data_IF_668123507358
#
_entry.id   IF_668123507358
#
_cell.length_a   1.000
_cell.length_b   1.000
_cell.length_c   1.000
_cell.angle_alpha   90.00
_cell.angle_beta   90.00
_cell.angle_gamma   90.00
#
_symmetry.space_group_name_H-M   'P 1'
#
loop_
_entity.id
_entity.type
_entity.pdbx_description
1 polymer ?
#
# COMPACT_ATOMS: atom_id res chain seq x y z
N UNK A 1 5.89 -21.59 9.91
CA UNK A 1 5.30 -21.15 11.26
C UNK A 1 5.57 -20.02 12.37
N UNK A 2 6.73 -20.05 12.70
CA UNK A 2 7.30 -19.02 13.64
C UNK A 2 7.09 -17.54 13.46
N UNK A 3 7.10 -17.30 12.15
CA UNK A 3 6.82 -15.96 11.45
C UNK A 3 5.54 -15.98 12.17
N UNK A 4 4.34 -16.39 11.14
CA UNK A 4 2.87 -16.06 11.32
C UNK A 4 2.68 -16.09 13.17
N UNK A 5 3.28 -16.96 14.03
CA UNK A 5 2.88 -16.33 15.67
C UNK A 5 3.41 -15.82 15.91
N UNK A 6 4.50 -15.00 15.44
CA UNK A 6 5.65 -13.59 15.74
C UNK A 6 4.23 -12.86 15.07
N UNK A 7 3.78 -12.80 13.95
CA UNK A 7 3.37 -11.71 13.51
C UNK A 7 1.55 -11.21 14.33
N UNK A 8 1.27 -12.76 14.79
CA UNK A 8 -0.44 -13.09 15.17
C UNK A 8 0.24 -11.77 16.67
N UNK A 9 0.91 -12.20 17.61
CA UNK A 9 1.81 -11.67 18.87
C UNK A 9 2.17 -10.62 18.59
N UNK A 10 2.61 -9.82 17.55
CA UNK A 10 2.80 -8.33 17.20
C UNK A 10 1.56 -8.03 16.67
N UNK A 11 0.56 -8.29 16.35
CA UNK A 11 -0.82 -7.73 16.10
C UNK A 11 -1.63 -8.01 17.29
N UNK A 12 -1.66 -8.61 18.34
CA UNK A 12 -2.18 -7.71 19.42
C UNK A 12 -1.52 -6.96 20.67
N UNK A 13 0.35 -7.08 20.46
CA UNK A 13 0.27 -6.39 21.46
C UNK A 13 0.51 -4.79 21.10
N UNK A 14 0.86 -4.68 20.06
CA UNK A 14 0.68 -3.14 19.14
C UNK A 14 -0.04 -2.50 19.57
N UNK A 15 -1.37 -3.00 19.83
CA UNK A 15 -2.13 -1.87 19.73
C UNK A 15 -2.92 -1.62 21.64
N UNK A 16 -2.10 -2.78 22.33
CA UNK A 16 -2.33 -2.64 23.72
C UNK A 16 -0.96 -1.47 23.88
N UNK A 17 0.33 -1.50 23.44
CA UNK A 17 1.66 -0.17 23.56
C UNK A 17 0.92 0.69 22.88
N UNK A 18 0.31 1.10 21.70
CA UNK A 18 -0.05 2.40 21.29
C UNK A 18 -0.95 2.59 22.24
N UNK A 19 -2.21 2.20 22.64
CA UNK A 19 -2.90 3.15 23.75
C UNK A 19 -2.62 3.89 25.13
N UNK A 20 -1.26 3.04 25.23
CA UNK A 20 -0.30 3.81 26.49
C UNK A 20 0.34 5.29 25.96
N UNK A 21 0.86 5.14 24.73
CA UNK A 21 2.09 5.73 24.23
C UNK A 21 1.34 7.40 23.81
N UNK A 22 0.66 8.23 24.03
CA UNK A 22 0.31 9.21 24.07
C UNK A 22 1.17 10.13 23.24
N UNK A 23 2.11 10.36 22.86
CA UNK A 23 3.47 10.88 21.98
C UNK A 23 3.34 10.52 20.80
N UNK A 24 2.93 9.27 20.41
CA UNK A 24 2.24 8.99 19.01
C UNK A 24 1.81 9.47 18.39
N UNK A 25 0.63 10.41 18.69
CA UNK A 25 -0.37 10.86 17.81
C UNK A 25 -0.21 12.24 17.81
N UNK A 26 0.95 13.03 17.90
CA UNK A 26 1.21 14.28 17.92
C UNK A 26 2.18 14.38 16.55
N UNK A 27 2.77 13.76 15.92
CA UNK A 27 3.87 14.19 15.13
C UNK A 27 3.07 13.59 13.25
N UNK A 28 2.24 13.62 13.33
CA UNK A 28 1.63 13.52 12.14
C UNK A 28 2.61 13.80 10.86
N UNK A 29 3.16 15.20 10.87
CA UNK A 29 3.97 15.47 9.68
C UNK A 29 5.46 15.33 10.05
N UNK A 30 5.76 14.52 10.58
CA UNK A 30 7.15 14.25 10.97
C UNK A 30 7.13 12.62 9.99
N UNK A 31 5.64 11.68 10.44
CA UNK A 31 5.06 10.22 10.15
C UNK A 31 5.04 10.09 7.95
N UNK A 32 4.18 11.35 7.63
CA UNK A 32 3.73 12.15 6.24
C UNK A 32 4.93 12.43 5.24
N UNK A 33 6.05 13.08 6.11
CA UNK A 33 7.64 13.85 5.97
C UNK A 33 8.18 12.13 5.34
N UNK A 34 8.33 11.39 6.36
CA UNK A 34 9.37 9.94 6.61
C UNK A 34 8.84 9.30 5.71
N UNK A 35 7.36 9.30 5.63
CA UNK A 35 6.75 8.17 4.49
C UNK A 35 6.93 9.05 3.20
N UNK A 36 7.08 9.57 2.73
CA UNK A 36 6.69 10.44 1.30
C UNK A 36 8.64 10.14 0.80
N UNK A 37 9.25 10.70 1.89
CA UNK A 37 11.07 11.15 1.56
C UNK A 37 11.36 9.49 1.53
N UNK A 38 11.17 7.91 2.59
CA UNK A 38 11.76 6.90 2.31
C UNK A 38 11.11 6.66 0.64
N UNK A 39 9.65 6.68 0.43
CA UNK A 39 9.24 6.42 -0.85
C UNK A 39 9.99 7.15 -1.90
N UNK A 40 10.71 8.21 -1.91
CA UNK A 40 10.80 9.17 -3.23
C UNK A 40 12.69 8.44 -3.16
N UNK A 41 13.30 7.94 -1.95
CA UNK A 41 14.40 7.30 -2.02
C UNK A 41 14.51 6.35 -2.67
N UNK A 42 13.57 5.34 -2.77
CA UNK A 42 13.65 4.21 -3.46
C UNK A 42 13.26 4.22 -4.76
N UNK A 43 12.49 4.81 -4.99
CA UNK A 43 12.55 5.62 -6.80
C UNK A 43 13.61 6.09 -7.51
N UNK A 44 14.84 6.59 -6.40
CA UNK A 44 15.89 7.67 -7.18
C UNK A 44 17.09 6.49 -6.74
N UNK A 45 16.86 5.87 -5.89
CA UNK A 45 18.07 5.18 -5.85
C UNK A 45 18.08 3.76 -5.40
N UNK A 46 16.85 2.98 -5.72
CA UNK A 46 16.29 1.64 -5.28
C UNK A 46 16.59 0.93 -6.24
N UNK A 47 17.43 -0.76 -5.89
CA UNK A 47 17.59 -1.58 -7.28
C UNK A 47 16.20 -1.87 -7.86
N UNK A 48 15.84 -2.52 -9.37
CA UNK A 48 15.08 -3.13 -9.68
C UNK A 48 15.28 -4.44 -9.51
N UNK A 49 14.66 -5.20 -8.56
CA UNK A 49 14.25 -6.53 -8.37
C UNK A 49 12.81 -6.70 -9.13
N UNK A 50 12.81 -8.09 -9.42
CA UNK A 50 11.36 -8.42 -10.36
C UNK A 50 10.88 -7.89 -11.17
N UNK A 51 11.50 -6.05 -11.77
CA UNK A 51 10.61 -5.18 -12.62
C UNK A 51 10.21 -3.90 -11.75
N UNK A 52 10.78 -4.03 -10.08
CA UNK A 52 10.10 -3.12 -9.97
C UNK A 52 10.97 -2.72 -8.76
N UNK A 53 11.28 -1.38 -8.56
CA UNK A 53 11.94 -0.57 -7.73
C UNK A 53 11.60 -0.71 -6.34
N UNK A 54 11.65 -2.35 -5.61
CA UNK A 54 11.50 -2.46 -4.37
C UNK A 54 11.83 -2.29 -2.92
N UNK A 55 13.57 -2.11 -3.44
CA UNK A 55 14.39 -1.81 -2.10
C UNK A 55 15.56 -1.69 -2.45
N UNK A 56 16.38 -1.88 -1.15
CA UNK A 56 18.47 -1.91 -1.13
C UNK A 56 18.24 -3.62 -0.37
N UNK A 57 19.59 -4.08 -1.15
CA UNK A 57 20.04 -4.94 0.08
C UNK A 57 21.34 -4.80 0.84
N UNK A 58 21.68 -5.12 1.45
CA UNK A 58 22.22 -4.66 3.01
C UNK A 58 22.84 -5.84 3.11
N UNK A 59 23.85 -6.42 3.79
CA UNK A 59 24.74 -7.07 4.01
C UNK A 59 23.80 -8.57 4.18
N UNK A 60 23.21 -8.85 2.85
CA UNK A 60 22.89 -10.09 2.33
C UNK A 60 20.75 -10.11 2.94
N UNK A 61 20.06 -9.42 3.68
CA UNK A 61 19.00 -8.64 3.72
C UNK A 61 18.46 -7.78 2.62
N UNK A 62 17.22 -8.09 2.01
CA UNK A 62 15.89 -7.23 1.32
C UNK A 62 15.86 -6.39 2.18
N UNK A 63 15.95 -4.99 2.66
CA UNK A 63 14.87 -4.14 3.15
C UNK A 63 13.70 -3.52 1.90
N UNK A 64 12.89 -3.57 2.24
CA UNK A 64 11.78 -2.99 1.04
C UNK A 64 11.05 -2.02 1.95
N UNK A 65 11.76 -0.43 1.57
CA UNK A 65 10.75 0.83 2.76
C UNK A 65 9.26 0.37 2.62
N UNK A 66 9.02 0.85 1.17
CA UNK A 66 7.52 0.44 1.43
C UNK A 66 6.43 -0.98 2.59
N UNK A 67 6.93 -1.67 2.74
CA UNK A 67 6.65 -2.04 3.75
C UNK A 67 6.39 -1.52 5.37
N UNK A 68 7.77 -0.85 5.34
CA UNK A 68 7.70 -0.16 6.63
C UNK A 68 7.12 1.27 6.62
N UNK A 69 6.94 1.70 5.35
CA UNK A 69 5.70 3.24 4.96
C UNK A 69 4.65 3.11 5.17
N UNK A 70 4.00 1.21 5.21
CA UNK A 70 2.59 0.80 5.63
C UNK A 70 2.38 1.36 6.96
N UNK A 71 3.39 1.01 7.40
CA UNK A 71 3.09 1.58 8.91
C UNK A 71 3.29 2.41 9.52
N UNK A 72 4.28 3.51 9.04
CA UNK A 72 3.92 5.27 9.20
C UNK A 72 2.67 5.46 8.68
N UNK A 73 2.50 5.30 7.06
CA UNK A 73 1.65 6.00 6.67
C UNK A 73 -0.05 5.48 7.58
N UNK A 74 -0.08 4.50 7.97
CA UNK A 74 -1.16 3.80 9.06
C UNK A 74 -1.38 5.32 10.43
N UNK A 75 -0.31 5.38 10.75
CA UNK A 75 0.04 6.05 11.94
C UNK A 75 -0.31 7.67 11.56
N UNK A 76 0.66 8.35 10.54
CA UNK A 76 0.25 9.68 9.55
C UNK A 76 -1.19 9.97 9.69
N UNK A 77 -2.29 8.80 9.10
CA UNK A 77 -3.38 8.97 8.96
C UNK A 77 -4.17 8.87 10.58
N UNK A 78 -3.84 8.08 10.73
CA UNK A 78 -4.41 8.54 12.62
C UNK A 78 -4.09 9.43 13.43
N UNK A 79 -3.09 9.86 13.28
CA UNK A 79 -2.78 11.07 14.05
C UNK A 79 -3.35 12.06 13.10
N UNK A 80 -3.68 12.16 11.93
CA UNK A 80 -4.36 13.55 11.14
C UNK A 80 -5.65 13.60 11.87
N UNK A 81 -6.69 11.99 11.71
CA UNK A 81 -7.89 12.32 11.87
C UNK A 81 -7.95 12.23 13.57
N UNK A 82 -7.38 11.80 14.13
CA UNK A 82 -7.40 12.09 15.61
C UNK A 82 -7.44 13.74 16.04
N UNK A 83 -6.29 14.14 15.19
CA UNK A 83 -6.48 16.33 15.41
C UNK A 83 -7.74 16.81 14.86
N UNK A 84 -8.13 16.70 13.67
CA UNK A 84 -9.04 16.90 13.13
C UNK A 84 -9.69 16.47 11.95
N UNK A 85 -11.20 16.11 11.72
CA UNK A 85 -12.11 15.83 10.68
C UNK A 85 -12.65 16.62 10.01
N UNK A 86 -12.48 18.12 10.30
CA UNK A 86 -12.85 19.16 9.44
C UNK A 86 -12.48 18.83 7.86
N UNK A 87 -13.19 19.64 7.06
CA UNK A 87 -12.69 19.34 5.58
C UNK A 87 -11.73 19.94 4.69
N UNK A 88 -10.94 20.50 5.60
CA UNK A 88 -10.06 21.12 5.28
C UNK A 88 -8.74 20.00 5.75
N UNK A 89 -8.75 19.78 6.76
CA UNK A 89 -7.68 18.54 7.53
C UNK A 89 -7.78 17.51 6.56
N UNK A 90 -9.59 17.27 6.29
CA UNK A 90 -9.42 15.81 5.54
C UNK A 90 -8.94 15.95 4.03
N UNK A 91 -8.73 17.17 3.36
CA UNK A 91 -8.52 17.47 1.85
C UNK A 91 -6.94 17.27 2.13
N UNK A 92 -6.14 18.20 2.89
CA UNK A 92 -4.90 17.96 3.24
C UNK A 92 -4.32 16.54 3.07
N UNK A 93 -5.06 15.84 4.20
CA UNK A 93 -4.70 14.11 4.49
C UNK A 93 -4.71 13.39 3.76
N UNK A 94 -5.77 13.61 2.86
CA UNK A 94 -6.30 13.35 1.46
C UNK A 94 -5.07 13.08 0.41
N UNK A 95 -4.62 14.69 0.26
CA UNK A 95 -3.75 15.28 -0.98
C UNK A 95 -1.95 14.28 -0.34
N UNK A 96 -1.97 13.96 0.85
CA UNK A 96 -0.67 13.42 1.41
C UNK A 96 -0.42 12.28 0.85
N UNK A 97 -1.71 11.25 1.25
CA UNK A 97 -1.92 10.09 1.18
C UNK A 97 -1.97 9.80 -0.20
N UNK A 98 -2.80 10.81 -0.97
CA UNK A 98 -2.64 10.05 -2.96
C UNK A 98 -1.17 10.04 -3.35
N UNK A 99 -0.63 11.17 -2.73
CA UNK A 99 1.31 11.18 -2.87
C UNK A 99 1.58 10.00 -2.86
N UNK A 100 1.52 9.05 -1.29
CA UNK A 100 1.77 7.73 -1.27
C UNK A 100 1.48 6.85 -2.40
N UNK A 101 0.49 6.97 -2.82
CA UNK A 101 -0.40 6.22 -3.82
C UNK A 101 0.33 6.22 -5.05
N UNK A 102 0.71 7.55 -5.32
CA UNK A 102 1.31 7.89 -6.75
C UNK A 102 2.58 7.54 -6.72
N UNK A 103 3.76 7.44 -5.61
CA UNK A 103 5.09 7.03 -5.64
C UNK A 103 5.19 5.69 -5.78
N UNK A 104 4.02 5.51 -5.36
CA UNK A 104 4.52 3.70 -5.39
C UNK A 104 3.40 3.34 -6.78
N UNK A 105 2.87 3.73 -7.42
CA UNK A 105 2.22 3.41 -8.83
C UNK A 105 3.91 3.89 -9.35
N UNK A 106 4.73 4.90 -9.48
CA UNK A 106 5.40 5.27 -10.07
C UNK A 106 6.38 4.18 -10.20
N UNK A 107 6.99 3.70 -8.76
CA UNK A 107 7.87 2.71 -8.26
C UNK A 107 7.68 1.14 -8.71
N UNK A 108 6.28 1.09 -10.05
CA UNK A 108 5.62 0.17 -9.93
C UNK A 108 5.16 -1.30 -8.52
N UNK A 109 4.85 -0.67 -7.44
CA UNK A 109 4.53 -1.17 -6.34
C UNK A 109 3.05 -1.22 -6.14
N UNK A 110 2.25 -1.71 -7.36
CA UNK A 110 0.95 -1.44 -7.22
C UNK A 110 -0.19 -2.51 -6.07
N UNK A 111 0.96 -3.62 -5.64
CA UNK A 111 0.23 -3.90 -4.45
C UNK A 111 0.30 -2.87 -3.43
N UNK A 112 1.49 -2.69 -3.23
CA UNK A 112 1.58 -1.22 -1.68
C UNK A 112 0.77 -0.92 -2.09
N UNK A 113 0.73 0.12 -3.45
CA UNK A 113 -0.29 1.33 -3.58
C UNK A 113 -1.90 0.65 -3.24
N UNK A 114 -2.17 -0.61 -3.58
CA UNK A 114 -3.16 -0.62 -3.71
C UNK A 114 -4.07 -1.19 -1.94
N UNK A 115 -3.14 -1.31 -1.03
CA UNK A 115 -3.38 -1.50 0.21
C UNK A 115 -3.03 -0.26 0.88
N UNK A 116 -2.71 0.57 0.37
CA UNK A 116 -2.17 1.68 1.05
C UNK A 116 -3.38 2.68 1.12
N UNK A 117 -4.09 2.50 -0.46
CA UNK A 117 -5.80 3.30 -0.90
C UNK A 117 -6.57 2.63 -0.06
N UNK A 118 -7.00 1.50 0.06
CA UNK A 118 -7.88 0.61 1.09
C UNK A 118 -7.63 0.87 2.16
N UNK A 119 -6.55 0.83 3.10
CA UNK A 119 -6.36 1.40 4.24
C UNK A 119 -6.99 3.09 4.25
N UNK A 120 -6.31 3.57 3.93
CA UNK A 120 -6.77 5.02 3.95
C UNK A 120 -8.66 5.14 3.99
N UNK A 121 -9.06 4.68 2.78
CA UNK A 121 -10.82 4.66 2.72
C UNK A 121 -11.36 3.77 4.10
N UNK A 122 -10.88 2.97 4.66
CA UNK A 122 -11.32 1.95 5.79
C UNK A 122 -11.23 3.18 6.79
N UNK A 123 -9.81 4.01 7.01
CA UNK A 123 -9.70 4.62 8.43
C UNK A 123 -10.66 6.09 8.16
N UNK A 124 -10.03 6.65 7.04
CA UNK A 124 -11.13 7.76 5.87
C UNK A 124 -13.08 7.52 6.90
N UNK A 125 -13.75 6.36 6.60
CA UNK A 125 -14.50 5.87 7.25
C UNK A 125 -14.98 5.49 8.31
N UNK A 126 -14.24 4.93 9.06
CA UNK A 126 -14.42 4.48 10.94
C UNK A 126 -13.60 6.13 11.26
N UNK A 127 -13.06 7.11 10.63
CA UNK A 127 -13.02 8.77 10.89
C UNK A 127 -14.14 9.61 10.67
N UNK A 128 -14.67 9.18 10.05
CA UNK A 128 -15.85 10.32 9.62
C UNK A 128 -17.67 9.91 9.60
N UNK A 129 -17.76 8.56 9.89
CA UNK A 129 -18.86 8.33 9.49
C UNK A 129 -19.67 8.32 8.47
N UNK A 130 -18.73 8.75 7.21
CA UNK A 130 -19.68 9.22 6.20
C UNK A 130 -19.72 8.38 4.52
N UNK A 131 -20.34 7.53 4.88
CA UNK A 131 -20.14 6.53 3.44
C UNK A 131 -19.86 7.88 1.97
N UNK A 132 -20.42 8.46 1.92
CA UNK A 132 -20.25 9.71 0.69
C UNK A 132 -18.85 10.07 0.17
N UNK A 133 -17.74 9.83 1.64
CA UNK A 133 -16.37 10.00 1.07
C UNK A 133 -16.04 8.80 0.99
N UNK A 134 -16.13 7.18 1.51
CA UNK A 134 -15.94 6.01 0.64
C UNK A 134 -16.28 6.23 -1.09
N UNK A 135 -17.50 6.54 -1.26
CA UNK A 135 -17.79 6.60 -3.07
C UNK A 135 -17.27 7.52 -3.58
N UNK A 136 -17.05 8.54 -3.24
CA UNK A 136 -15.52 9.56 -3.51
C UNK A 136 -14.76 9.35 -3.91
N UNK A 137 -13.98 8.35 -2.85
CA UNK A 137 -12.51 7.71 -3.19
C UNK A 137 -12.80 6.60 -4.06
N UNK A 138 -13.15 5.87 -4.17
CA UNK A 138 -14.31 4.46 -5.10
C UNK A 138 -13.85 5.25 -6.52
N UNK A 139 -14.93 6.34 -6.28
CA UNK A 139 -14.96 7.17 -7.42
C UNK A 139 -13.43 7.91 -8.33
N UNK A 140 -12.49 8.38 -7.22
CA UNK A 140 -11.39 9.15 -7.82
C UNK A 140 -10.47 7.86 -8.34
N UNK A 141 -10.34 6.91 -7.00
CA UNK A 141 -9.45 5.57 -7.61
C UNK A 141 -9.84 5.19 -8.96
N UNK A 142 -11.16 4.82 -9.17
CA UNK A 142 -11.14 4.26 -10.32
C UNK A 142 -10.71 5.20 -11.55
N UNK A 143 -11.44 6.54 -11.72
CA UNK A 143 -10.26 7.61 -12.32
C UNK A 143 -8.99 7.30 -12.59
N UNK A 144 -8.24 7.36 -11.34
CA UNK A 144 -6.44 7.30 -11.34
C UNK A 144 -6.55 6.01 -11.68
N UNK A 145 -7.15 5.08 -11.59
CA UNK A 145 -6.67 3.30 -12.53
C UNK A 145 -6.90 3.84 -13.93
N UNK A 146 -7.54 4.42 -14.42
CA UNK A 146 -8.10 3.99 -15.56
C UNK A 146 -7.09 5.18 -16.31
N UNK A 147 -6.65 6.65 -15.63
CA UNK A 147 -5.46 7.20 -16.12
C UNK A 147 -3.86 6.65 -15.96
N UNK A 148 -4.01 5.54 -14.79
CA UNK A 148 -2.62 5.45 -14.62
C UNK A 148 -2.49 3.95 -15.76
N UNK A 149 -3.85 3.09 -16.28
CA UNK A 149 -4.19 1.91 -17.19
C UNK A 149 -3.30 3.10 -18.76
N UNK A 150 -3.40 3.92 -18.97
CA UNK A 150 -2.91 5.27 -20.48
C UNK A 150 -1.71 5.39 -20.20
N UNK A 151 -1.23 5.47 -18.68
CA UNK A 151 0.11 6.24 -18.97
C UNK A 151 0.81 5.48 -18.59
N UNK A 152 1.00 4.82 -17.74
CA UNK A 152 1.96 3.49 -17.68
C UNK A 152 1.80 2.38 -18.15
N UNK A 153 2.97 1.34 -18.74
CA UNK A 153 3.24 0.57 -19.55
C UNK A 153 3.42 -1.27 -18.52
N UNK A 154 3.65 -0.80 -17.38
CA UNK A 154 3.14 -1.65 -16.49
C UNK A 154 2.16 -1.58 -15.82
N UNK A 155 0.94 -1.08 -15.80
CA UNK A 155 -0.07 -0.88 -15.51
C UNK A 155 -0.86 -2.28 -16.47
N UNK A 156 -0.61 -1.98 -18.01
CA UNK A 156 -1.50 -2.23 -19.16
C UNK A 156 -1.01 -4.00 -18.88
N UNK A 157 0.27 -3.90 -18.52
CA UNK A 157 1.12 -5.10 -19.16
C UNK A 157 0.12 -6.34 -17.81
N UNK A 158 0.03 -5.64 -16.43
CA UNK A 158 -0.74 -6.16 -15.06
C UNK A 158 -2.34 -6.44 -15.37
N UNK A 159 -2.60 -5.69 -16.32
CA UNK A 159 -4.05 -5.91 -16.84
C UNK A 159 -4.13 -6.99 -17.48
N UNK A 160 -3.26 -6.77 -18.45
CA UNK A 160 -3.48 -8.02 -19.90
C UNK A 160 -3.36 -9.13 -19.11
N UNK A 161 -2.07 -9.67 -18.32
CA UNK A 161 -2.15 -10.73 -17.67
C UNK A 161 -3.12 -11.27 -16.41
N UNK A 162 -3.40 -10.55 -16.27
CA UNK A 162 -5.09 -10.35 -15.30
C UNK A 162 -6.24 -11.17 -16.42
N UNK A 163 -6.18 -10.75 -17.57
CA UNK A 163 -7.50 -11.00 -18.48
C UNK A 163 -7.09 -12.16 -18.72
N UNK A 164 -6.18 -12.40 -19.29
CA UNK A 164 -5.23 -14.00 -19.73
C UNK A 164 -3.94 -14.27 -19.39
N UNK A 165 -3.90 -14.76 -18.25
CA UNK A 165 -2.55 -15.51 -18.01
C UNK A 165 -1.90 -16.60 -18.23
N UNK A 166 -2.62 -17.21 -19.11
CA UNK A 166 -2.11 -18.63 -19.79
C UNK A 166 -1.63 -18.19 -21.22
N UNK A 167 -2.18 -17.27 -21.80
CA UNK A 167 -1.36 -16.56 -22.99
C UNK A 167 -0.59 -15.66 -22.84
N UNK A 168 -0.08 -14.94 -21.83
CA UNK A 168 0.61 -14.82 -21.41
C UNK A 168 1.58 -14.92 -20.58
N UNK A 169 1.53 -16.40 -20.04
CA UNK A 169 2.53 -16.99 -19.38
C UNK A 169 3.60 -16.86 -19.62
N UNK A 170 4.69 -16.60 -20.83
CA UNK A 170 6.14 -16.34 -20.69
C UNK A 170 6.51 -14.84 -20.90
N UNK A 171 5.30 -13.90 -20.89
CA UNK A 171 5.41 -12.68 -20.80
C UNK A 171 5.07 -11.68 -19.36
N UNK A 172 4.90 -12.45 -18.30
CA UNK A 172 4.80 -11.85 -16.70
C UNK A 172 3.62 -12.66 -16.19
N UNK A 173 2.77 -13.25 -17.24
CA UNK A 173 1.73 -14.10 -16.84
C UNK A 173 1.99 -15.38 -15.53
N UNK A 174 3.41 -15.70 -15.39
CA UNK A 174 3.37 -17.05 -15.34
C UNK A 174 3.46 -17.28 -13.64
N UNK A 175 3.30 -16.30 -12.87
CA UNK A 175 3.01 -15.87 -11.17
C UNK A 175 1.78 -16.62 -11.40
N UNK A 176 0.56 -15.46 -12.00
CA UNK A 176 -0.89 -15.85 -11.84
C UNK A 176 -1.00 -17.48 -12.55
N UNK A 177 -0.43 -17.78 -13.46
CA UNK A 177 -1.12 -18.69 -13.87
C UNK A 177 -0.38 -20.06 -12.87
N UNK A 178 0.53 -19.88 -12.14
CA UNK A 178 1.13 -21.05 -11.09
C UNK A 178 0.10 -20.56 -10.02
N UNK A 179 -0.83 -19.10 -9.40
CA UNK A 179 -1.36 -19.48 -8.58
C UNK A 179 -2.83 -20.12 -8.68
N UNK A 180 -3.10 -20.13 -9.92
CA UNK A 180 -4.57 -20.78 -10.41
C UNK A 180 -4.06 -22.14 -10.41
N UNK A 181 -2.87 -22.95 -11.12
CA UNK A 181 -2.96 -24.37 -10.59
C UNK A 181 -2.51 -24.48 -9.16
N UNK A 182 -2.10 -23.70 -8.29
CA UNK A 182 -2.02 -23.99 -7.40
C UNK A 182 -3.29 -24.21 -6.37
N UNK A 183 -4.10 -23.26 -6.83
CA UNK A 183 -5.96 -23.20 -6.21
C UNK A 183 -5.95 -24.59 -6.89
N UNK A 184 -6.30 -24.81 -7.66
CA UNK A 184 -6.96 -25.98 -8.84
C UNK A 184 -7.01 -27.23 -8.39
N UNK A 185 -5.33 -27.48 -7.84
CA UNK A 185 -5.47 -28.76 -7.91
C UNK A 185 -5.00 -28.61 -6.34
N UNK A 186 -4.84 -27.96 -5.48
CA UNK A 186 -4.41 -27.44 -3.91
C UNK A 186 -5.94 -28.25 -3.34
N UNK A 187 -6.93 -28.02 -3.92
CA UNK A 187 -8.38 -28.55 -2.85
C UNK A 187 -8.70 -27.59 -2.26
N UNK A 188 -9.56 -28.22 -0.95
CA UNK A 188 -9.59 -27.33 0.60
C UNK A 188 -8.43 -27.13 1.86
N UNK A 189 -7.67 -28.21 1.41
CA UNK A 189 -6.50 -28.27 2.23
C UNK A 189 -5.14 -27.77 1.69
N UNK A 190 -4.85 -27.74 0.65
CA UNK A 190 -4.13 -26.81 -0.29
C UNK A 190 -2.67 -28.16 -1.11
#
# INVERSE_FOLDING_TARGET
YLIAAAGIVLCLVIPIIIRKVRFLSEWRILYGIVGIVSLAVVVVVGRVSYGAMLGFTVAGINIQPSELVKIVFVFFVASSFKRSTEFKDLVVTTVVAAFHVLILVVSKDLGAALIIFVVYLVMLYVATHQPLYILAGLGAGSLGAVAAYHLFTHVKTRVNVWRDPFGTYDNGGYQVAQSLFAIGTGGWFG
#
